data_IF_587910944707
#
_entry.id   IF_587910944707
#
_cell.length_a   1.000
_cell.length_b   1.000
_cell.length_c   1.000
_cell.angle_alpha   90.00
_cell.angle_beta   90.00
_cell.angle_gamma   90.00
#
_symmetry.space_group_name_H-M   'P 1'
#
loop_
_entity.id
_entity.type
_entity.pdbx_description
1 polymer ?
#
# COMPACT_ATOMS: atom_id res chain seq x y z
N UNK A 1 6.39 8.69 0.77
CA UNK A 1 6.60 8.37 2.00
C UNK A 1 8.16 8.53 1.77
N UNK A 2 9.47 8.70 1.68
CA UNK A 2 10.03 8.69 2.54
C UNK A 2 11.23 7.88 3.08
N UNK A 3 12.28 7.17 3.33
CA UNK A 3 12.71 6.53 4.42
C UNK A 3 12.58 7.33 5.82
N UNK A 4 12.50 6.12 6.75
CA UNK A 4 12.88 7.21 7.92
C UNK A 4 14.19 7.45 8.74
N UNK A 5 14.45 8.34 8.76
CA UNK A 5 15.91 9.07 9.28
C UNK A 5 16.86 7.85 9.86
N UNK A 6 15.37 7.63 11.01
CA UNK A 6 15.97 6.25 11.93
C UNK A 6 15.39 5.41 11.72
N UNK A 7 16.64 4.39 11.80
CA UNK A 7 16.15 2.76 11.84
C UNK A 7 15.44 1.91 13.12
N UNK A 8 14.09 1.69 12.76
CA UNK A 8 13.46 1.70 13.54
C UNK A 8 14.01 0.25 14.51
N UNK A 9 13.52 -0.19 16.01
CA UNK A 9 14.00 -1.13 16.48
C UNK A 9 13.92 -2.59 15.72
N UNK A 10 13.26 -2.49 14.89
CA UNK A 10 13.10 -3.73 13.89
C UNK A 10 13.66 -3.78 12.71
N UNK A 11 14.73 -3.03 12.33
CA UNK A 11 15.85 -2.78 11.49
C UNK A 11 15.21 -2.48 9.97
N UNK A 12 13.95 -1.76 10.25
CA UNK A 12 13.57 -1.16 8.86
C UNK A 12 13.54 0.01 8.87
N UNK A 13 13.00 0.87 7.52
CA UNK A 13 13.36 2.27 7.30
C UNK A 13 12.08 2.67 6.71
N UNK A 14 11.05 1.75 6.55
CA UNK A 14 9.69 1.88 5.31
C UNK A 14 8.42 1.84 6.34
N UNK A 15 8.07 2.60 6.42
CA UNK A 15 6.10 2.13 6.43
C UNK A 15 5.29 2.03 5.82
N UNK A 16 4.46 1.36 5.33
CA UNK A 16 2.99 0.73 4.37
C UNK A 16 2.08 1.01 5.53
N UNK A 17 1.31 1.65 5.18
CA UNK A 17 0.38 2.01 5.85
C UNK A 17 -1.03 2.12 4.67
N UNK A 18 -1.79 0.42 5.67
CA UNK A 18 -3.54 0.76 4.93
C UNK A 18 -4.60 1.09 5.70
N UNK A 19 -5.61 2.36 5.17
CA UNK A 19 -6.09 3.02 5.89
C UNK A 19 -7.53 2.11 5.38
N UNK A 20 -8.73 1.64 5.80
CA UNK A 20 -9.34 1.44 5.22
C UNK A 20 -10.86 2.06 5.63
N UNK A 21 -11.69 3.10 4.41
CA UNK A 21 -12.30 4.32 4.15
C UNK A 21 -13.80 3.87 5.45
N UNK A 22 -14.05 2.70 4.82
CA UNK A 22 -15.54 2.57 5.71
C UNK A 22 -15.15 2.54 7.59
N UNK A 23 -13.90 1.43 7.65
CA UNK A 23 -14.07 1.23 8.60
C UNK A 23 -13.02 1.94 9.76
N UNK A 24 -12.71 3.18 9.01
CA UNK A 24 -11.51 3.83 9.44
C UNK A 24 -10.15 3.21 10.17
N UNK A 25 -10.02 1.66 10.12
CA UNK A 25 -9.04 0.45 10.62
C UNK A 25 -7.65 1.31 9.94
N UNK A 26 -6.45 1.11 10.51
CA UNK A 26 -5.30 1.23 9.82
C UNK A 26 -4.87 0.17 10.21
N UNK A 27 -3.69 0.07 8.68
CA UNK A 27 -2.86 -1.49 9.08
C UNK A 27 -1.87 -1.14 8.42
N UNK A 28 -0.52 -1.12 9.55
CA UNK A 28 0.78 -0.86 9.06
C UNK A 28 1.70 -2.59 9.17
N UNK A 29 2.37 -1.86 8.42
CA UNK A 29 3.51 -2.59 7.69
C UNK A 29 5.00 -2.18 7.86
N UNK A 30 6.20 -2.69 8.73
CA UNK A 30 7.47 -2.57 8.74
C UNK A 30 7.90 -3.46 7.85
N UNK A 31 8.74 -2.18 6.79
CA UNK A 31 9.18 -2.88 5.09
C UNK A 31 11.07 -1.91 5.17
N UNK A 32 11.74 -3.44 5.00
CA UNK A 32 13.35 -2.82 5.04
C UNK A 32 13.53 -2.12 3.37
N UNK A 33 12.90 -2.31 2.60
CA UNK A 33 13.21 -2.30 1.32
C UNK A 33 11.80 -1.75 0.54
N UNK A 34 11.46 -0.74 -0.16
CA UNK A 34 10.58 -0.15 -0.92
C UNK A 34 9.52 -1.28 -2.37
N UNK A 35 10.55 -1.87 -2.65
CA UNK A 35 10.25 -3.45 -3.66
C UNK A 35 9.01 -4.22 -2.81
N UNK A 36 9.31 -4.72 -1.46
CA UNK A 36 8.45 -5.41 -0.71
C UNK A 36 7.06 -4.92 -0.58
N UNK A 37 6.52 -3.74 -0.93
CA UNK A 37 5.71 -3.16 -1.32
C UNK A 37 4.34 -3.28 -2.02
N UNK A 38 4.58 -4.08 -3.17
CA UNK A 38 4.11 -4.62 -4.02
C UNK A 38 3.47 -6.01 -3.51
N UNK A 39 4.36 -7.24 -2.88
CA UNK A 39 4.32 -8.53 -2.26
C UNK A 39 3.36 -8.35 -1.36
N UNK A 40 3.37 -7.06 0.03
CA UNK A 40 2.62 -6.74 1.00
C UNK A 40 1.20 -7.12 0.29
N UNK A 41 0.87 -6.02 -0.75
CA UNK A 41 -0.03 -5.30 -1.54
C UNK A 41 -1.01 -6.47 -2.24
N UNK A 42 -0.15 -7.08 -2.86
CA UNK A 42 -0.64 -8.35 -3.15
C UNK A 42 -1.66 -9.11 -2.33
N UNK A 43 -1.03 -9.95 -1.21
CA UNK A 43 -1.29 -10.42 -0.16
C UNK A 43 -2.79 -9.59 0.53
N UNK A 44 -2.07 -8.50 0.78
CA UNK A 44 -3.94 -7.53 1.08
C UNK A 44 -4.96 -7.38 0.32
N UNK A 45 -4.67 -7.88 -1.02
CA UNK A 45 -5.45 -7.51 -1.85
C UNK A 45 -6.98 -8.71 -2.26
N UNK A 46 -6.54 -9.67 -1.98
CA UNK A 46 -7.31 -10.63 -2.00
C UNK A 46 -7.98 -11.45 -0.70
N UNK A 47 -7.45 -10.72 0.41
CA UNK A 47 -8.37 -11.02 1.62
C UNK A 47 -7.99 -9.97 2.45
N UNK A 48 -8.51 -9.23 2.88
CA UNK A 48 -8.52 -8.17 3.73
C UNK A 48 -9.02 -8.81 5.70
N UNK A 49 -8.30 -8.39 6.82
CA UNK A 49 -8.33 -8.85 8.00
C UNK A 49 -9.48 -9.25 8.23
N UNK A 50 -10.65 -8.94 7.56
CA UNK A 50 -12.24 -9.09 8.17
C UNK A 50 -12.89 -10.47 6.48
N UNK A 51 -11.75 -10.51 6.12
CA UNK A 51 -12.45 -11.56 5.09
C UNK A 51 -12.70 -11.23 3.97
N UNK A 52 -12.64 -9.92 3.77
CA UNK A 52 -13.48 -8.81 2.24
C UNK A 52 -12.12 -8.65 1.01
N UNK A 53 -12.90 -8.89 0.28
CA UNK A 53 -11.90 -8.50 -1.12
C UNK A 53 -12.05 -7.28 -1.38
N UNK A 54 -10.77 -6.37 -1.61
CA UNK A 54 -10.42 -4.82 -1.78
C UNK A 54 -11.31 -4.72 -3.28
N UNK A 55 -11.84 -3.88 -2.94
CA UNK A 55 -12.78 -3.25 -4.30
C UNK A 55 -12.07 -2.28 -5.14
N UNK A 56 -11.50 -1.04 -4.05
CA UNK A 56 -10.89 0.16 -4.66
C UNK A 56 -9.69 0.32 -3.58
N UNK A 57 -8.08 0.44 -4.77
CA UNK A 57 -6.53 0.96 -3.72
C UNK A 57 -6.78 2.55 -4.08
N UNK A 58 -6.34 3.30 -3.66
CA UNK A 58 -6.23 4.57 -3.52
C UNK A 58 -4.69 4.74 -3.10
N UNK A 59 -3.88 5.48 -3.83
CA UNK A 59 -2.18 5.60 -3.23
C UNK A 59 -2.25 6.77 -4.06
N UNK A 60 -1.25 7.32 -3.13
CA UNK A 60 -0.34 8.62 -3.03
C UNK A 60 1.17 8.78 -3.57
N UNK A 61 1.36 9.58 -4.29
CA UNK A 61 3.04 9.82 -4.80
C UNK A 61 3.74 8.35 -4.61
N UNK A 62 3.24 7.50 -5.35
CA UNK A 62 4.11 6.02 -5.62
C UNK A 62 5.34 6.23 -6.82
N UNK A 63 6.29 5.63 -6.48
CA UNK A 63 7.42 5.70 -7.41
C UNK A 63 6.73 4.53 -8.73
N UNK A 64 7.60 5.66 -9.67
CA UNK A 64 6.65 4.48 -11.62
C UNK A 64 6.86 3.07 -11.32
N UNK A 65 8.31 2.62 -10.64
CA UNK A 65 8.17 1.12 -10.75
C UNK A 65 7.59 0.60 -10.09
N UNK A 66 7.11 1.02 -8.89
CA UNK A 66 6.00 0.38 -8.29
C UNK A 66 4.77 0.36 -8.52
N UNK A 67 4.06 2.00 -8.89
CA UNK A 67 2.94 2.03 -9.87
C UNK A 67 2.94 0.82 -10.67
N UNK A 68 3.45 0.31 -11.59
CA UNK A 68 3.14 -0.50 -12.83
C UNK A 68 2.73 -1.28 -11.81
N UNK A 69 3.50 -2.07 -11.32
CA UNK A 69 3.14 -3.38 -10.64
C UNK A 69 2.08 -3.53 -9.60
N UNK A 70 1.85 -2.15 -8.87
CA UNK A 70 0.77 -2.33 -8.49
C UNK A 70 -0.67 -1.97 -9.45
N UNK A 71 -0.39 -1.14 -10.62
CA UNK A 71 -1.49 -1.23 -11.61
C UNK A 71 -2.07 -2.16 -12.19
N UNK A 72 -1.17 -3.33 -12.41
CA UNK A 72 -0.41 -4.84 -13.21
C UNK A 72 -1.29 -5.72 -11.87
N UNK A 73 -1.40 -5.61 -10.52
CA UNK A 73 -2.11 -6.21 -9.59
C UNK A 73 -3.58 -5.89 -9.26
N UNK A 74 -3.51 -4.69 -9.66
CA UNK A 74 -4.96 -4.40 -9.69
C UNK A 74 -5.77 -5.11 -10.69
N UNK A 75 -5.30 -4.36 -11.86
CA UNK A 75 -5.89 -5.10 -13.13
C UNK A 75 -6.28 -6.32 -13.21
N UNK A 76 -5.24 -7.20 -12.60
CA UNK A 76 -5.80 -8.99 -12.48
C UNK A 76 -6.68 -9.23 -11.48
N UNK A 77 -6.49 -8.55 -10.15
CA UNK A 77 -7.84 -8.63 -9.33
C UNK A 77 -8.78 -7.70 -9.47
N UNK A 78 -9.01 -7.37 -10.48
CA UNK A 78 -10.57 -6.44 -10.65
C UNK A 78 -10.64 -5.11 -9.84
N UNK A 79 -9.70 -4.90 -9.38
CA UNK A 79 -9.35 -3.47 -8.41
C UNK A 79 -9.31 -2.32 -9.12
N UNK A 80 -9.92 -1.33 -8.69
CA UNK A 80 -9.90 -0.24 -9.08
C UNK A 80 -8.98 0.91 -8.25
N UNK A 81 -7.78 1.53 -8.95
CA UNK A 81 -6.94 1.78 -8.58
C UNK A 81 -7.28 3.51 -9.14
N UNK A 82 -7.15 3.94 -8.13
CA UNK A 82 -7.09 5.54 -8.17
C UNK A 82 -5.74 6.55 -7.54
N UNK A 83 -5.37 7.31 -8.11
CA UNK A 83 -4.24 8.08 -7.96
C UNK A 83 -4.76 9.06 -7.14
N UNK A 84 -4.30 10.03 -6.18
CA UNK A 84 -4.43 10.72 -5.83
C UNK A 84 -3.24 11.70 -6.11
N UNK A 85 -3.52 13.37 -6.43
CA UNK A 85 -2.43 14.13 -6.97
C UNK A 85 -2.14 14.53 -5.74
N UNK A 86 -0.37 15.02 -5.50
CA UNK A 86 0.15 15.25 -4.50
C UNK A 86 -0.72 16.59 -3.87
N UNK A 87 -0.86 16.71 -2.52
CA UNK A 87 -1.20 17.86 -1.74
C UNK A 87 -3.04 17.94 -2.40
N UNK A 88 -3.32 17.11 -2.69
CA UNK A 88 -4.97 17.03 -2.35
C UNK A 88 -5.70 16.54 -1.38
N UNK A 89 -6.33 17.52 -0.28
CA UNK A 89 -6.85 16.22 1.30
C UNK A 89 -7.94 15.40 0.77
#
# INVERSE_FOLDING_TARGET
MGPMKTVSKGGTRYVLTFVDDFSRFVLEYFLKNKSTVTAKLAEHSTKNQWGKRLKCLRSDNVTEYVYKQMAAMCSRNGIMHQRIVPYSP
#
